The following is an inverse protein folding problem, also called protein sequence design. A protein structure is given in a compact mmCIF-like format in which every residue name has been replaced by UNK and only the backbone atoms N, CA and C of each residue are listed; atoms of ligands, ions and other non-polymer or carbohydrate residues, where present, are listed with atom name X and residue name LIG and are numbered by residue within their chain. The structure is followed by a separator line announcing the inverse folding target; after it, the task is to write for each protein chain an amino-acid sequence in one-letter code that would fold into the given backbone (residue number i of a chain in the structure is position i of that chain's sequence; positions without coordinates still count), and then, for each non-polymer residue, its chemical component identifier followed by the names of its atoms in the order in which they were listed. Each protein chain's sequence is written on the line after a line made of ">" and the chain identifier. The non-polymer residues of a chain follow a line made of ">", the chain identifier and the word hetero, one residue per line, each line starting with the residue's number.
data_IF_719464967206
#
_entry.id   IF_719464967206
#
_cell.length_a   1.000
_cell.length_b   1.000
_cell.length_c   1.000
_cell.angle_alpha   90.00
_cell.angle_beta   90.00
_cell.angle_gamma   90.00
#
_symmetry.space_group_name_H-M   'P 1'
#
loop_
_entity.id
_entity.type
_entity.pdbx_description
1 polymer ?
#
# COMPACT_ATOMS: atom_id res chain seq x y z
N UNK A 1 2.63 -29.51 -29.94
CA UNK A 1 2.91 -28.32 -30.25
C UNK A 1 3.68 -27.96 -28.78
N UNK A 2 4.87 -27.73 -29.08
CA UNK A 2 5.42 -27.26 -27.71
C UNK A 2 4.98 -26.20 -27.44
N UNK A 3 4.24 -25.92 -26.30
CA UNK A 3 3.32 -25.19 -25.35
C UNK A 3 4.73 -23.82 -24.86
N UNK A 4 4.32 -22.50 -25.13
CA UNK A 4 5.17 -21.82 -23.91
C UNK A 4 4.41 -21.89 -22.64
N UNK A 5 5.33 -21.70 -21.33
CA UNK A 5 5.42 -22.01 -20.27
C UNK A 5 4.99 -20.45 -19.36
N UNK A 6 4.24 -20.12 -19.47
CA UNK A 6 3.96 -18.93 -18.24
C UNK A 6 3.83 -19.06 -16.82
N UNK A 7 4.64 -18.58 -16.00
CA UNK A 7 4.40 -18.44 -14.56
C UNK A 7 3.91 -17.09 -13.88
N UNK A 8 2.76 -17.33 -13.26
CA UNK A 8 2.02 -16.51 -12.84
C UNK A 8 1.96 -16.18 -10.60
N UNK A 9 1.70 -15.42 -9.86
CA UNK A 9 1.65 -15.43 -8.52
C UNK A 9 0.40 -16.11 -8.40
N UNK A 10 -0.63 -15.82 -9.02
CA UNK A 10 -2.40 -16.31 -8.40
C UNK A 10 -2.57 -17.21 -9.14
N UNK A 11 -4.01 -17.81 -8.88
CA UNK A 11 -5.06 -18.74 -9.48
C UNK A 11 -5.72 -17.83 -10.20
N UNK A 12 -6.36 -16.94 -9.92
CA UNK A 12 -6.71 -15.66 -10.63
C UNK A 12 -6.50 -15.19 -11.88
N UNK A 13 -5.46 -14.47 -12.25
CA UNK A 13 -4.80 -14.10 -12.78
C UNK A 13 -4.20 -15.12 -13.72
N UNK A 14 -3.93 -16.41 -13.63
CA UNK A 14 -3.67 -17.67 -14.61
C UNK A 14 -4.75 -17.80 -15.28
N UNK A 15 -6.15 -17.78 -14.91
CA UNK A 15 -7.42 -17.59 -15.73
C UNK A 15 -7.31 -16.82 -16.47
N UNK A 16 -7.12 -15.74 -15.91
CA UNK A 16 -7.13 -14.53 -16.41
C UNK A 16 -5.96 -14.21 -17.84
N UNK A 17 -5.05 -14.48 -18.12
CA UNK A 17 -3.83 -14.72 -19.04
C UNK A 17 -4.22 -15.85 -19.60
N UNK A 18 -4.81 -16.73 -19.34
CA UNK A 18 -4.72 -17.72 -19.99
C UNK A 18 -6.20 -17.66 -21.05
N UNK A 19 -7.22 -16.69 -20.65
CA UNK A 19 -7.98 -16.48 -21.72
C UNK A 19 -7.42 -15.77 -22.69
N UNK A 20 -6.43 -14.52 -22.07
CA UNK A 20 -6.25 -13.46 -23.56
C UNK A 20 -4.91 -14.10 -24.47
N UNK A 21 -3.85 -15.17 -23.82
CA UNK A 21 -3.14 -15.87 -24.53
C UNK A 21 -3.75 -16.61 -25.26
N UNK A 22 -4.66 -17.88 -25.29
CA UNK A 22 -4.79 -18.86 -25.77
C UNK A 22 -4.22 -19.99 -25.75
N UNK A 23 -4.49 -20.76 -26.82
CA UNK A 23 -4.06 -22.09 -26.36
C UNK A 23 -2.41 -22.26 -26.72
N UNK A 24 -1.87 -21.18 -27.05
CA UNK A 24 -0.20 -21.02 -27.78
C UNK A 24 0.41 -21.60 -26.17
N UNK A 25 -0.08 -20.81 -25.07
CA UNK A 25 0.71 -21.04 -23.55
C UNK A 25 0.15 -21.80 -23.23
N UNK A 26 0.43 -21.99 -21.90
CA UNK A 26 0.34 -22.93 -20.68
C UNK A 26 0.55 -22.02 -19.54
N UNK A 27 -0.57 -21.87 -18.81
CA UNK A 27 -0.31 -20.71 -17.54
C UNK A 27 -0.47 -21.31 -16.07
N UNK A 28 0.58 -21.68 -15.55
CA UNK A 28 0.63 -22.06 -14.37
C UNK A 28 0.87 -20.72 -13.00
N UNK A 29 -0.06 -21.26 -11.81
CA UNK A 29 0.50 -20.12 -10.80
C UNK A 29 1.19 -21.13 -9.70
N UNK A 30 2.19 -20.41 -9.39
CA UNK A 30 3.40 -20.47 -8.10
C UNK A 30 2.83 -20.41 -6.63
N UNK A 31 1.40 -19.32 -6.51
CA UNK A 31 0.75 -19.22 -5.45
C UNK A 31 2.19 -18.67 -4.01
N UNK A 32 2.14 -17.44 -4.87
CA UNK A 32 3.84 -16.51 -4.20
C UNK A 32 4.60 -17.21 -4.31
N UNK A 33 5.16 -16.92 -2.48
CA UNK A 33 6.27 -17.43 -2.86
C UNK A 33 6.67 -19.01 -2.60
N UNK A 34 7.65 -19.16 -3.18
CA UNK A 34 7.82 -21.07 -3.02
C UNK A 34 8.69 -21.59 -2.47
N UNK A 35 10.10 -20.77 -1.29
CA UNK A 35 10.93 -20.95 -0.97
C UNK A 35 10.81 -20.24 0.27
N UNK A 36 11.52 -20.10 1.24
CA UNK A 36 11.75 -18.56 2.58
C UNK A 36 12.85 -19.48 3.58
N UNK A 37 13.90 -18.50 4.09
CA UNK A 37 14.58 -18.35 5.02
C UNK A 37 14.27 -20.05 6.14
N UNK A 38 14.51 -20.91 6.58
CA UNK A 38 14.48 -21.55 7.69
C UNK A 38 14.32 -20.91 8.75
N UNK A 39 13.40 -21.20 9.83
CA UNK A 39 13.24 -20.70 10.71
C UNK A 39 14.31 -21.15 12.25
N UNK A 40 15.22 -21.32 11.89
CA UNK A 40 16.49 -22.04 12.64
C UNK A 40 17.73 -20.61 12.82
N UNK A 41 18.35 -20.86 13.84
CA UNK A 41 19.86 -19.81 13.63
C UNK A 41 20.96 -20.32 12.40
N UNK A 42 21.84 -19.62 12.20
CA UNK A 42 22.36 -19.49 10.78
C UNK A 42 21.56 -19.05 9.47
N UNK A 43 20.65 -19.46 9.17
CA UNK A 43 19.95 -19.17 7.97
C UNK A 43 20.17 -17.87 7.25
N UNK A 44 20.96 -16.53 7.80
CA UNK A 44 21.90 -15.85 7.51
C UNK A 44 22.93 -15.48 7.78
N UNK A 45 24.19 -15.39 7.02
CA UNK A 45 25.56 -15.80 7.64
C UNK A 45 25.98 -14.25 6.92
N UNK A 46 26.39 -13.13 7.81
CA UNK A 46 26.94 -12.08 7.34
C UNK A 46 28.44 -12.31 7.59
N UNK A 47 29.12 -13.06 7.73
CA UNK A 47 30.75 -13.35 7.66
C UNK A 47 30.84 -13.82 6.13
N UNK A 48 29.99 -14.68 5.76
CA UNK A 48 29.90 -15.35 4.41
C UNK A 48 29.26 -15.12 3.04
N UNK A 49 29.33 -13.08 3.41
CA UNK A 49 28.63 -12.18 2.40
C UNK A 49 27.06 -12.63 2.38
N UNK A 50 26.78 -12.35 3.73
CA UNK A 50 24.92 -12.60 4.02
C UNK A 50 24.61 -14.14 3.19
N UNK A 51 25.04 -14.87 2.97
CA UNK A 51 24.52 -16.19 2.32
C UNK A 51 23.65 -16.93 3.04
N UNK A 52 22.05 -17.18 2.66
CA UNK A 52 20.87 -17.46 2.96
C UNK A 52 20.83 -19.27 2.58
N UNK A 53 20.40 -19.44 3.65
CA UNK A 53 19.22 -20.95 3.23
C UNK A 53 17.99 -20.34 3.07
N UNK A 54 17.83 -21.67 1.65
CA UNK A 54 16.46 -21.37 1.56
C UNK A 54 16.44 -22.69 1.97
N UNK A 55 14.76 -23.16 2.61
CA UNK A 55 14.01 -24.51 2.52
C UNK A 55 12.71 -24.22 1.39
N UNK A 56 12.02 -25.10 0.80
CA UNK A 56 11.08 -24.85 -0.31
C UNK A 56 10.04 -25.06 0.84
N UNK A 57 9.06 -24.43 0.65
CA UNK A 57 7.44 -24.05 0.91
C UNK A 57 7.10 -26.00 1.08
N UNK A 58 6.82 -26.89 1.84
CA UNK A 58 5.56 -27.91 1.35
C UNK A 58 5.06 -28.08 0.70
N UNK A 59 3.97 -26.82 0.95
CA UNK A 59 3.08 -26.39 0.26
C UNK A 59 2.95 -26.23 -1.13
N UNK A 60 4.10 -25.94 -1.46
CA UNK A 60 4.75 -25.46 -2.86
C UNK A 60 5.32 -26.14 -3.41
N UNK A 61 5.72 -27.45 -2.55
CA UNK A 61 6.65 -28.61 -3.79
C UNK A 61 6.04 -29.51 -5.21
N UNK A 62 4.65 -29.72 -4.42
CA UNK A 62 4.21 -30.37 -5.54
C UNK A 62 3.80 -29.69 -6.93
N UNK A 63 3.45 -28.25 -6.66
CA UNK A 63 3.31 -26.99 -7.80
C UNK A 63 4.57 -27.00 -8.56
N UNK A 64 5.53 -27.00 -7.39
CA UNK A 64 6.93 -26.76 -8.43
C UNK A 64 7.81 -28.16 -9.09
N UNK A 65 7.33 -29.09 -8.80
CA UNK A 65 7.13 -30.19 -10.44
C UNK A 65 6.26 -30.47 -10.88
N UNK A 66 5.02 -29.91 -11.11
CA UNK A 66 4.31 -29.48 -12.04
C UNK A 66 4.56 -28.65 -12.93
N UNK A 67 5.03 -27.77 -12.52
CA UNK A 67 6.03 -26.27 -13.08
C UNK A 67 7.09 -26.94 -14.04
N UNK A 68 8.01 -27.99 -13.05
CA UNK A 68 9.32 -28.37 -13.67
C UNK A 68 8.85 -29.35 -14.72
N UNK A 69 7.86 -30.08 -14.36
CA UNK A 69 7.11 -31.14 -15.94
C UNK A 69 6.45 -30.44 -16.98
N UNK A 70 5.97 -29.34 -16.96
CA UNK A 70 5.23 -28.47 -17.77
C UNK A 70 6.30 -27.69 -18.70
N UNK A 71 7.33 -27.51 -18.07
CA UNK A 71 8.94 -26.77 -18.81
C UNK A 71 9.56 -27.25 -19.34
N UNK A 72 9.49 -28.88 -18.66
CA UNK A 72 10.57 -29.94 -19.78
C UNK A 72 10.07 -29.89 -21.09
N UNK A 73 10.14 -29.50 -22.06
CA UNK A 73 10.76 -29.40 -23.45
C UNK A 73 9.36 -28.17 -24.43
N UNK A 74 8.94 -27.48 -22.97
CA UNK A 74 8.74 -26.09 -23.78
C UNK A 74 10.02 -25.43 -24.26
N UNK A 75 9.23 -24.51 -25.37
CA UNK A 75 10.40 -23.30 -26.09
C UNK A 75 10.76 -22.08 -25.11
N UNK A 76 10.06 -21.98 -24.12
CA UNK A 76 10.15 -20.37 -23.24
C UNK A 76 9.47 -21.04 -22.01
N UNK A 77 10.07 -20.24 -20.93
CA UNK A 77 9.71 -20.16 -19.83
C UNK A 77 9.51 -18.43 -19.68
N UNK A 78 8.22 -18.14 -19.54
CA UNK A 78 8.14 -16.80 -19.15
C UNK A 78 7.22 -16.18 -17.61
N UNK A 79 7.76 -15.47 -17.02
CA UNK A 79 8.05 -15.23 -15.56
C UNK A 79 6.68 -13.60 -15.52
N UNK A 80 5.68 -14.05 -15.25
CA UNK A 80 4.79 -13.25 -15.02
C UNK A 80 4.37 -12.75 -13.79
N UNK A 81 5.06 -12.75 -12.94
CA UNK A 81 4.93 -12.19 -11.66
C UNK A 81 4.61 -10.38 -11.30
N UNK A 82 4.32 -10.09 -9.98
CA UNK A 82 3.83 -8.60 -9.95
C UNK A 82 4.46 -8.04 -10.26
N UNK A 83 5.03 -6.00 -10.72
CA UNK A 83 5.66 -5.52 -11.44
C UNK A 83 6.79 -4.66 -10.45
N UNK A 84 6.60 -5.61 -8.73
CA UNK A 84 7.29 -4.98 -8.04
C UNK A 84 8.43 -6.03 -7.15
N UNK A 85 9.35 -5.65 -6.32
CA UNK A 85 10.78 -6.67 -5.34
C UNK A 85 10.15 -8.20 -5.35
N UNK A 86 9.27 -7.74 -4.64
CA UNK A 86 8.46 -9.07 -4.21
C UNK A 86 8.08 -9.90 -5.78
N UNK A 87 7.52 -9.82 -6.43
CA UNK A 87 7.44 -10.24 -7.53
C UNK A 87 8.26 -10.84 -7.78
N UNK A 88 9.54 -9.53 -8.56
CA UNK A 88 10.64 -9.98 -9.48
C UNK A 88 11.50 -11.13 -8.16
N UNK A 89 11.15 -10.91 -7.10
CA UNK A 89 12.04 -12.56 -6.10
C UNK A 89 11.28 -13.88 -6.39
N UNK A 90 10.02 -13.96 -6.30
CA UNK A 90 9.30 -15.01 -6.78
C UNK A 90 9.70 -15.37 -8.31
N UNK A 91 9.53 -14.69 -9.07
CA UNK A 91 10.46 -15.35 -10.30
C UNK A 91 11.80 -15.47 -10.29
N UNK A 92 12.70 -15.40 -9.44
CA UNK A 92 13.90 -15.82 -9.35
C UNK A 92 13.85 -16.82 -8.33
N UNK A 93 13.29 -17.25 -7.08
CA UNK A 93 13.36 -18.15 -6.78
C UNK A 93 13.05 -19.23 -7.50
N UNK A 94 11.44 -19.15 -8.21
CA UNK A 94 11.62 -20.03 -8.96
C UNK A 94 11.67 -20.60 -10.03
N UNK A 95 12.99 -19.75 -11.25
CA UNK A 95 13.57 -19.88 -11.88
C UNK A 95 14.98 -20.92 -11.10
N UNK A 96 15.70 -20.68 -9.73
CA UNK A 96 16.72 -21.34 -9.30
C UNK A 96 15.89 -22.25 -9.05
N UNK A 97 14.88 -22.79 -8.37
CA UNK A 97 14.25 -24.16 -8.39
C UNK A 97 14.70 -24.89 -9.57
N UNK A 98 13.95 -24.44 -10.66
CA UNK A 98 14.45 -24.96 -11.93
C UNK A 98 15.20 -25.56 -12.33
N UNK A 99 16.59 -24.49 -12.32
CA UNK A 99 17.62 -24.71 -12.87
C UNK A 99 18.28 -25.55 -11.93
N UNK A 100 17.77 -25.99 -10.50
CA UNK A 100 18.29 -27.09 -9.38
C UNK A 100 18.01 -28.64 -10.06
N UNK A 101 16.97 -28.54 -10.49
CA UNK A 101 15.84 -29.77 -10.76
C UNK A 101 16.20 -30.17 -11.89
N UNK A 102 17.13 -29.29 -12.91
CA UNK A 102 17.99 -29.25 -13.98
C UNK A 102 16.80 -29.32 -15.13
N UNK A 103 15.87 -28.90 -15.03
CA UNK A 103 14.10 -28.53 -15.47
C UNK A 103 13.95 -27.60 -17.11
N UNK A 104 14.99 -26.67 -16.83
CA UNK A 104 15.21 -25.88 -18.13
C UNK A 104 16.30 -25.51 -18.99
N UNK A 105 16.78 -26.87 -19.49
CA UNK A 105 17.98 -27.06 -20.59
C UNK A 105 17.64 -26.62 -21.90
N UNK A 106 18.59 -25.75 -22.20
CA UNK A 106 18.23 -25.00 -23.18
C UNK A 106 16.41 -24.26 -23.86
N UNK A 107 16.50 -23.54 -22.91
CA UNK A 107 15.12 -22.82 -22.85
C UNK A 107 15.36 -21.78 -22.87
N UNK A 108 14.57 -20.38 -23.80
CA UNK A 108 14.61 -18.90 -23.52
C UNK A 108 13.71 -18.39 -22.36
N UNK A 109 14.54 -18.00 -21.59
CA UNK A 109 13.69 -17.48 -20.20
C UNK A 109 13.16 -16.46 -20.27
N UNK A 110 12.34 -15.08 -20.08
CA UNK A 110 11.88 -14.32 -20.51
C UNK A 110 10.95 -13.48 -18.85
N UNK A 111 10.74 -11.96 -18.48
CA UNK A 111 10.47 -11.92 -17.61
C UNK A 111 9.46 -10.49 -18.31
N UNK A 112 8.38 -10.54 -17.89
CA UNK A 112 6.89 -9.73 -18.75
C UNK A 112 6.47 -9.49 -17.50
N UNK A 113 6.34 -7.71 -17.44
CA UNK A 113 5.93 -7.04 -16.20
C UNK A 113 4.52 -6.02 -16.83
N UNK A 114 3.58 -5.99 -16.26
CA UNK A 114 2.28 -5.00 -16.65
C UNK A 114 2.03 -4.71 -15.44
N UNK A 115 1.22 -3.67 -15.37
CA UNK A 115 0.38 -2.75 -14.51
C UNK A 115 -1.10 -3.01 -14.28
N UNK A 116 -1.63 -3.29 -15.30
CA UNK A 116 -3.01 -4.15 -15.46
C UNK A 116 -2.73 -5.11 -16.52
N UNK A 117 -3.81 -6.19 -15.98
CA UNK A 117 -4.55 -7.01 -16.24
C UNK A 117 -5.27 -7.10 -17.41
N UNK A 118 -5.14 -6.43 -18.26
CA UNK A 118 -6.10 -6.13 -19.59
C UNK A 118 -5.42 -6.86 -20.53
N UNK A 119 -6.23 -7.45 -21.95
CA UNK A 119 -5.73 -8.02 -23.30
C UNK A 119 -4.87 -6.93 -23.47
N UNK A 120 -4.49 -5.90 -23.95
CA UNK A 120 -3.51 -4.85 -24.67
C UNK A 120 -2.47 -5.03 -23.93
N UNK A 121 -2.49 -4.75 -22.48
CA UNK A 121 -1.51 -4.70 -21.84
C UNK A 121 -0.63 -6.31 -21.29
N UNK A 122 -1.29 -6.74 -21.62
CA UNK A 122 -0.65 -8.59 -21.58
C UNK A 122 0.36 -8.94 -23.17
N UNK A 123 -0.45 -8.49 -23.75
CA UNK A 123 0.08 -8.77 -25.10
C UNK A 123 1.14 -7.61 -25.63
N UNK A 124 0.72 -6.52 -25.13
CA UNK A 124 2.32 -5.63 -25.33
C UNK A 124 3.37 -5.82 -24.57
N UNK A 125 3.07 -6.37 -23.10
CA UNK A 125 3.91 -6.55 -22.56
C UNK A 125 4.94 -8.27 -23.28
N UNK A 126 4.21 -9.18 -23.77
CA UNK A 126 4.19 -10.66 -24.26
C UNK A 126 5.53 -9.96 -25.42
N UNK A 127 4.87 -8.56 -26.10
CA UNK A 127 5.92 -8.71 -27.18
C UNK A 127 7.47 -8.14 -26.51
N UNK A 128 7.08 -7.36 -25.62
CA UNK A 128 9.37 -6.85 -24.76
C UNK A 128 8.97 -7.51 -23.70
N UNK A 129 9.77 -8.66 -23.54
CA UNK A 129 9.82 -9.17 -22.69
C UNK A 129 11.44 -8.64 -21.97
N UNK A 130 11.81 -8.52 -20.83
CA UNK A 130 13.16 -8.04 -20.44
C UNK A 130 14.26 -9.71 -19.65
N UNK A 131 14.78 -9.10 -19.35
CA UNK A 131 15.70 -10.05 -18.13
C UNK A 131 15.18 -10.23 -17.08
N UNK A 132 15.47 -11.08 -15.92
CA UNK A 132 14.86 -10.52 -14.31
C UNK A 132 16.04 -9.65 -13.88
N UNK A 133 15.42 -8.88 -13.20
CA UNK A 133 16.34 -7.45 -12.29
C UNK A 133 17.00 -8.15 -11.15
N UNK A 134 18.50 -8.18 -11.50
CA UNK A 134 19.01 -8.45 -10.67
C UNK A 134 18.84 -7.16 -9.09
N UNK A 135 18.87 -6.21 -9.69
CA UNK A 135 18.95 -5.30 -8.62
C UNK A 135 17.47 -5.22 -7.90
N UNK A 136 16.51 -5.99 -8.54
CA UNK A 136 15.53 -5.88 -7.37
C UNK A 136 15.45 -7.39 -6.58
N UNK A 137 15.80 -8.21 -7.35
CA UNK A 137 16.14 -9.47 -6.52
C UNK A 137 17.44 -8.95 -5.14
N UNK A 138 18.10 -8.17 -5.63
CA UNK A 138 19.18 -8.12 -4.60
C UNK A 138 18.51 -6.68 -3.40
N UNK A 139 17.71 -6.06 -3.71
CA UNK A 139 16.91 -5.14 -3.16
C UNK A 139 16.08 -6.22 -1.56
N UNK A 140 15.40 -7.24 -2.64
CA UNK A 140 14.26 -7.83 -2.03
C UNK A 140 15.21 -9.31 -0.63
N UNK A 141 16.61 -9.13 -1.17
CA UNK A 141 17.44 -10.13 -0.06
C UNK A 141 17.81 -9.48 0.77
N UNK A 142 18.57 -8.02 0.62
CA UNK A 142 18.69 -7.02 1.69
C UNK A 142 17.97 -6.84 3.00
N UNK A 143 16.81 -6.78 2.29
CA UNK A 143 15.28 -6.74 3.20
C UNK A 143 15.28 -8.18 3.56
N UNK A 144 15.18 -9.27 3.57
CA UNK A 144 15.34 -10.41 3.74
C UNK A 144 16.27 -10.83 4.72
N UNK A 145 16.94 -10.74 5.08
CA UNK A 145 18.27 -10.31 5.92
C UNK A 145 18.04 -9.48 6.80
N UNK A 146 18.00 -8.64 6.58
CA UNK A 146 18.13 -7.80 7.85
C UNK A 146 16.84 -7.76 8.89
N UNK A 147 15.48 -8.29 8.11
CA UNK A 147 14.14 -8.62 8.80
C UNK A 147 14.43 -9.58 9.35
N UNK A 148 15.57 -10.63 8.91
CA UNK A 148 15.74 -11.88 10.04
C UNK A 148 17.02 -12.40 10.95
N UNK A 149 17.96 -11.01 10.43
CA UNK A 149 18.61 -10.35 11.53
C UNK A 149 18.24 -9.87 12.62
N UNK A 150 17.40 -8.74 12.61
CA UNK A 150 16.86 -8.07 13.50
C UNK A 150 15.57 -8.97 13.94
N UNK A 151 14.96 -9.93 13.54
CA UNK A 151 13.99 -10.52 14.39
C UNK A 151 14.86 -11.61 15.15
N UNK A 152 15.70 -12.39 14.67
CA UNK A 152 16.47 -13.65 15.62
C UNK A 152 17.61 -13.04 16.49
N UNK A 153 18.14 -11.97 16.18
CA UNK A 153 19.02 -11.15 16.95
C UNK A 153 18.27 -11.28 17.97
N UNK A 154 17.08 -9.97 18.26
CA UNK A 154 16.49 -9.36 19.33
C UNK A 154 15.16 -10.03 20.11
N UNK A 155 14.69 -10.49 19.27
CA UNK A 155 13.66 -11.48 20.43
C UNK A 155 14.24 -12.60 21.11
N UNK A 156 15.01 -13.11 21.27
CA UNK A 156 15.80 -13.76 22.75
C UNK A 156 16.00 -12.73 23.53
N UNK A 157 16.36 -11.44 23.42
CA UNK A 157 16.33 -10.57 24.50
C UNK A 157 15.08 -10.16 24.52
N UNK A 158 14.26 -9.90 23.87
CA UNK A 158 12.93 -9.34 24.18
C UNK A 158 12.45 -10.47 25.48
N UNK A 159 11.87 -11.53 24.53
CA UNK A 159 11.11 -12.60 25.40
C UNK A 159 12.13 -12.90 26.81
N UNK A 160 13.25 -12.49 27.27
CA UNK A 160 13.82 -12.82 28.74
C UNK A 160 13.94 -11.23 29.22
N UNK A 161 13.41 -10.03 28.29
CA UNK A 161 13.21 -8.46 29.32
C UNK A 161 11.78 -8.12 29.83
N UNK A 162 10.67 -8.56 28.31
CA UNK A 162 9.51 -8.62 28.33
C UNK A 162 8.85 -9.37 28.15
N UNK A 163 8.25 -10.39 29.30
CA UNK A 163 7.59 -11.24 29.58
C UNK A 163 6.04 -11.31 28.62
N UNK A 164 5.87 -11.71 27.67
CA UNK A 164 4.53 -11.63 26.63
C UNK A 164 4.57 -10.99 25.46
N UNK A 165 5.75 -10.32 25.00
CA UNK A 165 6.47 -10.25 23.52
C UNK A 165 6.39 -11.49 22.76
N UNK A 166 6.30 -11.04 21.69
CA UNK A 166 6.44 -12.09 20.88
C UNK A 166 7.38 -11.83 19.64
N UNK A 167 7.29 -11.33 19.10
CA UNK A 167 8.69 -10.57 17.86
C UNK A 167 9.55 -9.17 17.92
N UNK A 168 10.27 -9.23 17.78
CA UNK A 168 11.21 -8.02 17.43
C UNK A 168 11.07 -8.30 15.67
N UNK A 169 10.77 -6.60 15.28
CA UNK A 169 10.34 -6.02 14.13
C UNK A 169 11.17 -4.92 13.97
N UNK A 170 12.11 -4.68 12.23
CA UNK A 170 12.42 -3.15 12.95
C UNK A 170 11.48 -2.10 12.27
N UNK A 171 10.57 -2.55 11.36
CA UNK A 171 9.25 -1.74 11.04
C UNK A 171 8.46 -1.69 12.09
N UNK A 172 7.79 -2.62 12.78
CA UNK A 172 7.01 -2.84 13.68
C UNK A 172 7.22 -2.30 15.04
N UNK A 173 8.32 -2.10 15.28
CA UNK A 173 8.52 -1.53 16.67
C UNK A 173 8.65 0.03 16.43
N UNK A 174 9.16 0.37 15.15
CA UNK A 174 8.66 2.17 15.20
C UNK A 174 7.23 2.64 14.78
N UNK A 175 6.26 1.33 14.28
CA UNK A 175 5.10 1.84 14.44
C UNK A 175 4.47 1.65 15.51
N UNK A 176 4.47 0.77 16.47
CA UNK A 176 4.60 1.00 18.17
C UNK A 176 4.86 2.06 18.63
N UNK A 177 6.16 2.57 18.66
CA UNK A 177 6.63 3.57 18.80
C UNK A 177 5.51 4.75 18.92
N UNK A 178 5.57 5.15 17.59
CA UNK A 178 4.55 5.92 17.41
C UNK A 178 3.48 6.17 18.02
N UNK A 179 2.73 4.99 17.86
CA UNK A 179 1.12 5.40 19.16
C UNK A 179 1.54 5.76 20.05
N UNK A 180 2.28 4.83 20.73
CA UNK A 180 3.08 4.86 22.40
C UNK A 180 3.38 6.67 22.73
N UNK A 181 3.96 7.16 21.60
CA UNK A 181 4.63 8.41 21.81
C UNK A 181 3.24 9.07 22.30
N UNK A 182 2.18 8.83 21.44
CA UNK A 182 1.09 10.01 21.17
C UNK A 182 0.40 9.55 22.18
N UNK A 183 0.24 8.25 22.99
CA UNK A 183 -0.80 8.17 24.50
C UNK A 183 -0.14 9.12 25.12
N UNK A 184 1.25 8.59 25.30
CA UNK A 184 2.50 9.52 26.55
C UNK A 184 1.75 11.16 25.73
N UNK A 185 1.88 12.00 24.89
CA UNK A 185 0.91 13.48 24.58
C UNK A 185 -0.02 13.31 25.09
N UNK A 186 -0.72 12.33 24.99
CA UNK A 186 -2.27 12.16 25.77
C UNK A 186 -1.77 12.38 26.77
N UNK A 187 -1.48 11.49 27.73
CA UNK A 187 -1.89 11.45 29.30
C UNK A 187 -0.89 12.54 29.56
N UNK A 188 -0.03 12.88 29.27
CA UNK A 188 0.31 14.21 29.52
C UNK A 188 0.15 15.66 29.47
N UNK A 189 -1.21 15.67 28.42
CA UNK A 189 -1.89 16.65 28.44
C UNK A 189 -2.78 16.88 29.67
N UNK A 190 -1.97 18.37 30.12
CA UNK A 190 -3.15 19.37 31.36
C UNK A 190 -4.38 20.28 30.20
N UNK A 191 -5.38 19.73 30.70
CA UNK A 191 -6.34 20.26 29.90
C UNK A 191 -6.36 21.74 30.78
N UNK A 192 -6.39 22.72 29.45
CA UNK A 192 -6.72 24.08 30.40
C UNK A 192 -8.03 24.81 29.71
N UNK A 193 -9.15 24.94 30.60
CA UNK A 193 -10.22 25.88 30.60
C UNK A 193 -10.08 26.80 29.81
N UNK A 194 -10.90 27.33 28.47
CA UNK A 194 -10.97 28.68 27.68
C UNK A 194 -12.70 28.42 27.30
N UNK A 195 -13.02 29.64 27.47
CA UNK A 195 -14.40 29.61 26.79
C UNK A 195 -14.21 30.78 25.36
N UNK A 196 -15.58 30.84 24.48
CA UNK A 196 -15.28 31.52 22.95
C UNK A 196 -16.81 31.97 23.25
N UNK A 197 -16.76 33.19 22.70
CA UNK A 197 -18.48 33.90 23.18
C UNK A 197 -18.44 34.06 21.51
N UNK A 198 -20.00 33.07 21.22
CA UNK A 198 -20.29 33.26 19.84
C UNK A 198 -21.20 34.01 19.91
N UNK A 199 -22.07 34.64 18.86
CA UNK A 199 -23.44 35.41 18.62
C UNK A 199 -23.65 35.47 17.11
N UNK A 200 -25.12 35.53 17.56
CA UNK A 200 -25.97 35.38 15.92
C UNK A 200 -26.22 37.37 15.82
N UNK A 201 -26.01 37.65 15.05
CA UNK A 201 -26.03 39.02 14.24
C UNK A 201 -26.87 39.44 13.23
N UNK A 202 -28.13 39.67 13.59
CA UNK A 202 -29.15 40.72 12.20
C UNK A 202 -28.19 41.52 11.81
N UNK A 203 -28.05 40.99 10.18
CA UNK A 203 -27.56 41.77 9.04
C UNK A 203 -28.43 42.52 8.02
N UNK A 204 -29.79 41.98 8.32
CA UNK A 204 -30.78 42.49 6.96
C UNK A 204 -32.29 42.09 8.14
N UNK A 205 -33.06 42.22 7.31
CA UNK A 205 -34.97 41.75 7.65
C UNK A 205 -34.54 40.11 8.01
N UNK A 206 -34.27 39.45 6.71
CA UNK A 206 -34.18 38.35 6.69
C UNK A 206 -32.82 37.49 6.54
N UNK A 207 -31.57 38.00 7.14
CA UNK A 207 -30.57 37.68 7.20
C UNK A 207 -29.51 37.74 8.34
N UNK A 208 -29.20 36.56 8.64
CA UNK A 208 -28.30 36.41 10.49
C UNK A 208 -26.78 35.71 10.07
N UNK A 209 -25.52 36.39 10.40
CA UNK A 209 -24.59 35.59 10.48
C UNK A 209 -24.13 35.59 11.94
N UNK A 210 -23.13 34.12 11.91
CA UNK A 210 -23.04 33.85 13.21
C UNK A 210 -21.62 34.66 13.23
N UNK A 211 -20.73 35.26 13.98
CA UNK A 211 -19.84 35.94 15.00
C UNK A 211 -19.30 35.16 16.06
N UNK A 212 -17.87 35.49 16.39
CA UNK A 212 -17.37 35.22 17.27
C UNK A 212 -16.25 36.44 17.81
N UNK A 213 -16.71 36.61 18.91
CA UNK A 213 -15.32 37.71 19.37
C UNK A 213 -14.08 37.43 19.10
N UNK A 214 -13.62 38.37 18.20
CA UNK A 214 -12.38 38.58 17.78
C UNK A 214 -11.40 39.73 18.67
N UNK A 215 -12.43 41.08 19.16
CA UNK A 215 -11.43 42.10 20.42
C UNK A 215 -12.41 42.77 21.52
N UNK A 216 -11.83 42.50 22.73
CA UNK A 216 -12.43 43.04 23.54
C UNK A 216 -11.73 43.84 24.69
N UNK A 217 -12.23 45.24 24.72
CA UNK A 217 -11.96 46.10 25.67
C UNK A 217 -10.27 46.23 24.84
N UNK A 218 -10.46 46.77 23.10
CA UNK A 218 -9.56 47.34 22.78
C UNK A 218 -8.05 46.62 22.75
N UNK A 219 -8.06 45.17 22.97
CA UNK A 219 -7.57 43.90 22.76
C UNK A 219 -7.75 43.40 22.33
N UNK A 220 -7.06 42.23 20.98
CA UNK A 220 -7.43 40.88 20.45
C UNK A 220 -8.17 40.07 21.55
N UNK A 221 -8.64 38.98 21.38
CA UNK A 221 -9.41 38.51 22.34
C UNK A 221 -8.72 36.55 21.51
N UNK A 222 -7.53 36.59 22.31
CA UNK A 222 -6.84 34.72 22.45
C UNK A 222 -7.16 33.61 22.69
N UNK A 223 -7.06 32.78 22.34
CA UNK A 223 -7.99 31.50 23.02
C UNK A 223 -8.25 31.55 24.47
N UNK A 224 -7.08 32.00 25.03
CA UNK A 224 -7.33 31.62 26.28
C UNK A 224 -7.29 33.32 27.19
N UNK A 225 -7.75 34.50 27.18
CA UNK A 225 -8.30 35.52 27.61
C UNK A 225 -9.60 35.02 28.31
N UNK A 226 -10.63 34.38 28.37
CA UNK A 226 -12.12 34.19 28.67
C UNK A 226 -11.25 32.51 29.53
N UNK A 227 -10.86 32.70 30.46
CA UNK A 227 -10.32 31.62 31.06
C UNK A 227 -11.71 30.90 31.56
N UNK A 228 -12.47 31.13 32.32
CA UNK A 228 -13.33 30.83 33.06
C UNK A 228 -14.96 31.46 32.76
N UNK A 229 -15.95 31.02 33.29
CA UNK A 229 -17.87 31.61 32.92
C UNK A 229 -17.92 32.82 33.51
N UNK A 230 -17.35 33.27 34.31
CA UNK A 230 -17.40 34.15 34.95
C UNK A 230 -17.06 35.40 33.79
N UNK A 231 -15.44 35.43 33.51
CA UNK A 231 -14.86 36.39 32.27
C UNK A 231 -15.70 35.76 30.72
N UNK A 232 -16.34 35.14 30.87
CA UNK A 232 -17.23 34.68 29.62
C UNK A 232 -18.24 35.08 29.46
N UNK A 233 -19.24 35.26 30.98
CA UNK A 233 -20.48 36.08 31.52
C UNK A 233 -20.30 37.65 31.19
N UNK A 234 -19.40 38.26 31.53
CA UNK A 234 -18.60 39.43 31.56
C UNK A 234 -18.40 40.35 30.40
N UNK A 235 -18.09 39.51 29.57
CA UNK A 235 -17.59 39.48 28.13
C UNK A 235 -18.86 39.43 27.36
N UNK A 236 -19.37 38.49 27.28
CA UNK A 236 -21.38 38.48 26.83
C UNK A 236 -22.13 39.41 27.22
N UNK A 237 -22.39 40.03 28.79
CA UNK A 237 -23.09 41.09 28.39
C UNK A 237 -22.29 42.49 28.31
N UNK A 238 -21.22 42.79 28.16
CA UNK A 238 -20.70 43.67 27.26
C UNK A 238 -21.07 43.80 25.87
N UNK A 239 -20.84 42.48 25.09
CA UNK A 239 -21.19 42.12 23.90
C UNK A 239 -23.01 42.95 23.59
N UNK A 240 -24.30 41.92 24.08
CA UNK A 240 -25.29 42.41 24.44
C UNK A 240 -25.94 43.92 24.28
N UNK A 241 -24.88 44.75 25.10
CA UNK A 241 -25.48 46.09 25.55
C UNK A 241 -24.45 47.27 24.02
N UNK A 242 -23.69 46.64 23.35
CA UNK A 242 -22.86 47.02 22.11
C UNK A 242 -23.93 46.79 20.89
N UNK A 243 -23.50 47.95 20.67
CA UNK A 243 -24.18 47.84 18.90
C UNK A 243 -23.22 47.93 18.46
N UNK A 244 -22.98 47.15 17.07
CA UNK A 244 -22.06 46.37 16.12
C UNK A 244 -22.23 46.95 14.39
N UNK A 245 -21.19 47.36 14.40
CA UNK A 245 -21.12 48.03 12.57
C UNK A 245 -19.88 47.32 11.84
N UNK A 246 -20.21 47.08 10.32
CA UNK A 246 -19.33 46.34 9.70
C UNK A 246 -18.21 47.66 9.74
N UNK A 247 -16.93 46.56 10.02
CA UNK A 247 -15.78 47.35 9.75
C UNK A 247 -14.71 47.21 8.80
N UNK A 248 -14.81 46.06 8.00
CA UNK A 248 -14.35 45.53 7.07
C UNK A 248 -14.48 44.85 6.32
N UNK A 249 -14.81 44.68 4.97
CA UNK A 249 -14.98 43.39 4.28
C UNK A 249 -14.59 43.02 3.23
N UNK A 250 -13.69 41.81 3.03
CA UNK A 250 -12.92 41.18 2.07
C UNK A 250 -12.96 40.03 1.44
N UNK A 251 -13.16 39.94 -0.01
CA UNK A 251 -13.55 39.28 -0.74
C UNK A 251 -12.46 38.17 -1.59
N UNK A 252 -11.90 37.47 -1.49
CA UNK A 252 -10.96 36.98 -2.22
C UNK A 252 -10.91 35.84 -2.94
N UNK A 253 -10.82 35.78 -4.20
CA UNK A 253 -10.79 34.38 -5.44
C UNK A 253 -9.95 33.26 -4.49
N UNK A 254 -10.81 32.17 -3.91
CA UNK A 254 -9.80 31.16 -3.74
C UNK A 254 -10.02 30.06 -4.91
N UNK A 255 -9.17 29.30 -5.02
CA UNK A 255 -9.00 28.49 -6.36
C UNK A 255 -8.74 26.78 -5.63
N UNK A 256 -9.08 26.01 -5.85
CA UNK A 256 -9.18 24.54 -5.09
C UNK A 256 -8.77 23.60 -6.40
N UNK A 257 -7.70 22.58 -6.29
CA UNK A 257 -7.35 22.11 -7.19
C UNK A 257 -7.55 20.48 -7.18
N UNK A 258 -8.09 19.81 -7.88
CA UNK A 258 -8.72 18.51 -7.59
C UNK A 258 -7.65 18.01 -7.17
N UNK A 259 -7.65 16.55 -6.01
CA UNK A 259 -6.77 15.90 -5.37
C UNK A 259 -6.13 14.77 -6.80
N UNK A 260 -4.78 14.28 -6.63
CA UNK A 260 -4.11 13.66 -7.38
C UNK A 260 -4.68 11.99 -7.42
N UNK A 261 -4.72 11.69 -8.36
CA UNK A 261 -4.67 10.01 -8.68
C UNK A 261 -4.20 9.07 -7.47
N UNK A 262 -4.74 8.27 -7.03
CA UNK A 262 -4.50 7.15 -5.85
C UNK A 262 -3.04 6.76 -5.99
N UNK A 263 -2.13 6.67 -5.15
CA UNK A 263 -1.27 5.94 -4.10
C UNK A 263 -1.80 4.72 -3.78
N UNK A 264 -0.83 4.15 -3.38
CA UNK A 264 -1.43 2.85 -1.79
C UNK A 264 -2.07 3.82 -0.56
N UNK A 265 -0.85 4.58 -0.37
CA UNK A 265 -1.21 5.72 0.77
C UNK A 265 -2.27 6.19 1.19
N UNK A 266 -2.54 7.25 0.09
CA UNK A 266 -3.91 7.81 -0.07
C UNK A 266 -5.29 7.14 -0.37
N UNK A 267 -4.93 6.34 -1.08
CA UNK A 267 -6.13 5.01 -1.42
C UNK A 267 -6.48 4.40 -0.33
N UNK A 268 -5.44 3.81 1.13
CA UNK A 268 -5.86 3.64 2.41
C UNK A 268 -6.70 4.51 2.90
N UNK A 269 -5.66 5.43 3.46
CA UNK A 269 -6.31 6.87 4.01
C UNK A 269 -7.52 7.20 3.79
N UNK A 270 -7.93 6.94 1.98
CA UNK A 270 -9.32 7.58 2.10
C UNK A 270 -10.27 6.44 2.28
N UNK A 271 -9.91 5.47 2.07
CA UNK A 271 -10.82 4.07 2.31
C UNK A 271 -11.25 3.87 3.78
N UNK A 272 -10.37 4.05 4.75
CA UNK A 272 -10.37 4.22 6.23
C UNK A 272 -11.81 5.64 6.61
N UNK A 273 -11.13 6.66 5.74
CA UNK A 273 -12.27 7.94 6.11
C UNK A 273 -13.29 7.60 5.60
N UNK A 274 -13.95 7.51 4.54
CA UNK A 274 -15.07 7.07 3.57
C UNK A 274 -15.79 6.08 3.50
N UNK A 275 -15.28 4.82 3.86
CA UNK A 275 -15.65 3.32 4.04
C UNK A 275 -15.25 2.90 5.10
N UNK A 276 -15.05 3.11 6.28
CA UNK A 276 -14.24 2.38 6.97
C UNK A 276 -13.46 1.45 7.46
N UNK A 277 -12.67 0.84 5.99
CA UNK A 277 -12.17 -0.02 5.90
C UNK A 277 -10.78 0.23 6.28
N UNK A 278 -10.26 -0.81 7.36
CA UNK A 278 -9.03 -1.14 7.86
C UNK A 278 -8.06 -1.39 6.39
N UNK A 279 -6.81 -0.85 6.66
CA UNK A 279 -5.56 -0.98 5.87
C UNK A 279 -5.50 -2.34 5.11
N UNK A 280 -5.68 -3.50 6.01
CA UNK A 280 -5.69 -5.02 5.40
C UNK A 280 -6.85 -5.09 4.35
N UNK A 281 -7.97 -4.68 4.80
CA UNK A 281 -9.64 -4.87 4.48
C UNK A 281 -8.77 -4.19 2.71
N UNK A 282 -8.34 -3.05 2.56
CA UNK A 282 -8.07 -2.20 1.32
C UNK A 282 -7.68 -3.29 0.75
N UNK A 283 -6.39 -3.43 0.77
CA UNK A 283 -5.62 -4.23 -0.05
C UNK A 283 -6.24 -5.45 -0.74
N UNK A 284 -6.73 -6.16 0.19
CA UNK A 284 -7.59 -7.41 0.03
C UNK A 284 -8.40 -7.05 -1.23
N UNK A 285 -9.20 -6.17 -0.90
CA UNK A 285 -10.69 -5.54 -2.29
C UNK A 285 -9.66 -5.14 -3.43
N UNK A 286 -8.47 -4.12 -2.82
CA UNK A 286 -7.89 -3.76 -4.25
C UNK A 286 -6.89 -5.00 -5.12
N UNK A 287 -6.28 -5.81 -4.33
CA UNK A 287 -5.97 -7.00 -4.95
C UNK A 287 -7.04 -7.80 -5.96
N UNK A 288 -8.06 -8.10 -5.60
CA UNK A 288 -9.23 -9.23 -6.79
C UNK A 288 -9.38 -7.74 -7.36
N UNK A 289 -9.87 -6.64 -7.27
CA UNK A 289 -9.61 -5.91 -8.34
C UNK A 289 -8.97 -5.49 -9.35
N UNK A 290 -7.84 -5.67 -9.01
CA UNK A 290 -6.04 -6.01 -9.84
C UNK A 290 -6.18 -7.26 -10.20
N UNK A 291 -6.57 -8.39 -9.81
CA UNK A 291 -6.58 -10.03 -10.38
C UNK A 291 -7.31 -10.03 -11.38
N UNK A 292 -8.58 -9.49 -11.09
CA UNK A 292 -9.96 -9.70 -11.86
C UNK A 292 -11.16 -10.04 -11.05
N UNK A 293 -12.79 -9.60 -11.42
CA UNK A 293 -13.63 -9.96 -10.82
C UNK A 293 -14.48 -10.41 -12.03
N UNK A 294 -15.42 -11.72 -11.74
CA UNK A 294 -16.33 -12.33 -12.85
C UNK A 294 -17.44 -10.84 -12.88
N UNK A 295 -17.54 -10.80 -14.16
CA UNK A 295 -18.67 -9.59 -14.14
C UNK A 295 -19.24 -9.82 -16.32
N UNK A 296 -20.43 -10.42 -15.87
CA UNK A 296 -21.08 -11.10 -16.97
C UNK A 296 -20.56 -12.37 -17.88
N UNK A 297 -20.03 -13.07 -16.70
CA UNK A 297 -19.36 -14.39 -17.57
C UNK A 297 -18.10 -13.86 -17.84
N UNK A 298 -17.08 -12.85 -17.74
CA UNK A 298 -16.08 -12.71 -18.00
C UNK A 298 -15.10 -11.96 -16.81
N UNK A 299 -14.05 -12.42 -16.94
CA UNK A 299 -12.72 -12.33 -15.54
C UNK A 299 -12.07 -10.60 -16.43
N UNK A 300 -12.69 -9.61 -15.22
CA UNK A 300 -12.05 -8.32 -15.73
C UNK A 300 -11.27 -7.55 -14.76
N UNK A 301 -10.04 -7.03 -14.86
CA UNK A 301 -9.53 -6.72 -14.04
C UNK A 301 -9.82 -5.23 -13.81
N UNK A 302 -10.17 -4.31 -13.22
CA UNK A 302 -11.30 -3.13 -12.89
C UNK A 302 -9.77 -2.15 -12.26
N UNK A 303 -8.86 -2.15 -12.27
CA UNK A 303 -7.79 -1.15 -11.56
C UNK A 303 -6.22 -1.81 -12.08
N UNK A 304 -5.51 -0.89 -11.86
CA UNK A 304 -4.06 -0.70 -12.03
C UNK A 304 -3.59 -1.10 -10.48
N UNK A 305 -2.29 -1.54 -10.96
CA UNK A 305 -1.51 -2.32 -9.80
C UNK A 305 -1.60 -1.62 -8.49
N UNK A 306 -2.30 -2.03 -7.14
CA UNK A 306 -2.67 -1.08 -6.13
C UNK A 306 -1.11 -0.63 -5.18
N UNK A 307 0.05 -1.43 -5.39
CA UNK A 307 1.11 -1.23 -4.73
C UNK A 307 1.96 -0.77 -5.64
N UNK A 308 1.91 1.10 -5.75
CA UNK A 308 2.37 2.23 -6.09
C UNK A 308 2.48 3.48 -5.66
N UNK A 309 4.15 4.19 -5.68
CA UNK A 309 3.97 5.25 -5.05
C UNK A 309 3.80 6.16 -6.06
N UNK A 310 3.65 6.45 -7.60
CA UNK A 310 3.16 7.08 -8.50
C UNK A 310 2.08 7.22 -8.72
N UNK A 311 2.17 8.39 -8.98
CA UNK A 311 0.51 9.12 -9.18
C UNK A 311 0.55 9.01 -10.61
N UNK A 312 1.39 8.61 -11.57
CA UNK A 312 1.15 8.92 -12.94
C UNK A 312 -0.27 7.76 -13.74
N UNK A 313 -0.05 8.40 -14.73
CA UNK A 313 -1.55 8.64 -15.32
C UNK A 313 -1.14 7.26 -16.57
N UNK A 314 -1.84 6.16 -17.68
CA UNK A 314 -1.82 5.96 -18.52
C UNK A 314 -2.57 6.82 -20.14
N UNK A 315 -2.22 7.30 -20.81
CA UNK A 315 -2.84 8.64 -21.85
C UNK A 315 -4.12 7.74 -22.05
N UNK A 316 -4.06 6.45 -22.29
CA UNK A 316 -5.80 6.19 -22.31
C UNK A 316 -6.49 6.66 -21.14
N UNK A 317 -6.13 6.01 -20.37
CA UNK A 317 -7.26 6.29 -18.91
C UNK A 317 -7.47 7.68 -18.70
N UNK A 318 -6.07 8.80 -19.09
CA UNK A 318 -6.58 10.51 -19.11
C UNK A 318 -7.46 10.55 -20.46
N UNK A 319 -7.25 10.26 -21.24
CA UNK A 319 -8.41 10.18 -22.52
C UNK A 319 -9.49 9.90 -22.48
N UNK A 320 -9.72 8.98 -21.53
CA UNK A 320 -11.28 8.32 -21.42
C UNK A 320 -11.88 9.22 -20.34
N UNK A 321 -11.03 9.43 -19.00
CA UNK A 321 -11.54 10.37 -18.38
C UNK A 321 -11.97 11.89 -18.59
N UNK A 322 -11.50 12.47 -19.68
CA UNK A 322 -11.34 13.79 -20.31
C UNK A 322 -12.83 13.68 -21.29
N UNK A 323 -12.50 12.73 -21.86
CA UNK A 323 -14.11 12.34 -22.94
C UNK A 323 -15.56 12.09 -22.03
N UNK A 324 -15.38 11.86 -20.83
CA UNK A 324 -16.51 11.77 -19.50
C UNK A 324 -16.93 13.30 -19.63
#
# INVERSE_FOLDING_TARGET
>A
MTANVVIVESPAKAKTINKYLGNAYTVLPSFGHVRDLPAKDGSVRPDDDFAMDWEIDPKAAKRLSEIASAVKGAKRLILATDPDREGEAISWHVLEILKQKKAIKDIAIERVVFNAITKSAVLEAMAHPRAIDGELVDAYLARRALDYLVGFSLSPILWRKLPGARSAGRVQSVALRLVCEREIEIEAFKPREYWTVDTLLKAGPDTQLTARLHKLNGKRADKFDLGNEAQAMAAKAAIERTTFAVQAVEAKPVRRNPPPPFTTSTMQQEAARKLGFSATRTMQVAQRLYEGVDIGGETVGLITYMRTDGVSVAPEALTQTRSH
#
